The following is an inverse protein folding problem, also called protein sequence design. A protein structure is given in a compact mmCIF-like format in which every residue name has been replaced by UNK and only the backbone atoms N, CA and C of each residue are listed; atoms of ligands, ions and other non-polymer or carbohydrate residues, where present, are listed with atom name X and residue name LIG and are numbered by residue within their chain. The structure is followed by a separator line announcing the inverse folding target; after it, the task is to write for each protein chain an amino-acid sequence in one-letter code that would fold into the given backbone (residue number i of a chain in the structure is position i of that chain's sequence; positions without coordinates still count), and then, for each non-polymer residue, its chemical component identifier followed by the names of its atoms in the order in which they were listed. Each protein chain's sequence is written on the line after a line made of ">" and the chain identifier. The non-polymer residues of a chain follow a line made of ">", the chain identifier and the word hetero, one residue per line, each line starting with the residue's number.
data_IF_097113730468
#
_entry.id   IF_097113730468
#
_cell.length_a   1.000
_cell.length_b   1.000
_cell.length_c   1.000
_cell.angle_alpha   90.00
_cell.angle_beta   90.00
_cell.angle_gamma   90.00
#
_symmetry.space_group_name_H-M   'P 1'
#
loop_
_entity.id
_entity.type
_entity.pdbx_description
1 polymer ?
#
# COMPACT_ATOMS: atom_id res chain seq x y z
N UNK A 1 92.07 -14.54 -15.54
CA UNK A 1 92.31 -15.85 -16.46
C UNK A 1 90.52 -15.90 -16.53
N UNK A 2 89.82 -16.55 -17.03
CA UNK A 2 89.38 -17.38 -16.84
C UNK A 2 87.59 -17.49 -16.12
N UNK A 3 86.65 -17.45 -16.70
CA UNK A 3 85.52 -17.94 -15.75
C UNK A 3 84.09 -17.26 -16.15
N UNK A 4 83.65 -17.29 -17.27
CA UNK A 4 82.08 -17.10 -17.35
C UNK A 4 81.14 -18.54 -16.70
N UNK A 5 79.99 -17.59 -16.11
CA UNK A 5 79.11 -18.78 -15.37
C UNK A 5 78.07 -18.93 -16.91
N UNK A 6 77.95 -19.86 -16.86
CA UNK A 6 76.94 -21.10 -17.37
C UNK A 6 75.54 -20.93 -17.60
N UNK A 7 74.96 -20.55 -18.76
CA UNK A 7 73.10 -19.95 -18.61
C UNK A 7 72.92 -21.83 -18.89
N UNK A 8 72.41 -22.70 -17.91
CA UNK A 8 71.84 -23.94 -17.89
C UNK A 8 70.34 -23.47 -17.57
N UNK A 9 69.54 -22.99 -18.86
CA UNK A 9 68.22 -23.35 -18.69
C UNK A 9 67.19 -24.79 -18.45
N UNK A 10 67.15 -24.83 -17.06
CA UNK A 10 66.40 -25.75 -16.25
C UNK A 10 64.84 -25.39 -16.78
N UNK A 11 64.18 -26.03 -17.79
CA UNK A 11 62.77 -26.66 -18.12
C UNK A 11 62.81 -27.33 -16.64
N UNK A 12 61.93 -26.43 -15.70
CA UNK A 12 61.41 -26.72 -14.76
C UNK A 12 59.45 -27.55 -15.55
N UNK A 13 60.08 -28.88 -15.48
CA UNK A 13 58.53 -29.11 -15.82
C UNK A 13 57.36 -29.20 -14.71
N UNK A 14 56.74 -28.64 -15.25
CA UNK A 14 55.47 -28.24 -14.46
C UNK A 14 54.69 -29.69 -14.01
N UNK A 15 55.14 -30.34 -13.20
CA UNK A 15 53.88 -31.48 -12.50
C UNK A 15 52.97 -30.85 -12.22
N UNK A 16 51.66 -31.61 -12.75
CA UNK A 16 50.05 -31.21 -12.70
C UNK A 16 50.39 -31.99 -11.07
N UNK A 17 50.56 -31.24 -9.91
CA UNK A 17 49.86 -31.60 -8.72
C UNK A 17 48.58 -32.05 -8.63
N UNK A 18 48.12 -33.48 -8.98
CA UNK A 18 46.78 -34.19 -8.79
C UNK A 18 46.26 -33.77 -6.80
N UNK A 19 45.14 -32.91 -7.00
CA UNK A 19 44.43 -32.03 -5.91
C UNK A 19 44.58 -33.00 -4.56
N UNK A 20 45.29 -32.86 -3.55
CA UNK A 20 45.45 -34.01 -2.27
C UNK A 20 43.94 -34.04 -1.77
N UNK A 21 43.29 -35.13 -1.37
CA UNK A 21 42.50 -35.21 -0.76
C UNK A 21 41.91 -34.44 0.52
N UNK A 22 43.26 -33.83 1.52
CA UNK A 22 43.03 -33.24 2.33
C UNK A 22 42.64 -31.69 2.02
N UNK A 23 43.21 -31.04 0.89
CA UNK A 23 43.46 -30.28 0.34
C UNK A 23 42.00 -29.46 -0.19
N UNK A 24 41.09 -30.80 -0.81
CA UNK A 24 39.75 -30.81 -1.31
C UNK A 24 39.15 -30.97 -0.07
N UNK A 25 39.34 -31.34 0.87
CA UNK A 25 38.60 -31.14 2.01
C UNK A 25 38.53 -29.82 2.87
N UNK A 26 39.62 -29.18 3.01
CA UNK A 26 39.89 -27.86 3.28
C UNK A 26 39.35 -27.08 2.47
N UNK A 27 39.08 -27.10 1.54
CA UNK A 27 38.11 -26.16 0.20
C UNK A 27 36.86 -26.02 0.38
N UNK A 28 36.33 -27.77 0.54
CA UNK A 28 35.05 -27.78 1.22
C UNK A 28 34.56 -27.11 2.14
N UNK A 29 35.39 -27.10 3.86
CA UNK A 29 35.18 -26.58 4.78
C UNK A 29 35.35 -25.13 4.98
N UNK A 30 35.98 -24.63 4.05
CA UNK A 30 36.30 -23.21 3.68
C UNK A 30 34.91 -22.55 3.00
N UNK A 31 34.13 -23.04 1.70
CA UNK A 31 33.58 -22.93 0.95
C UNK A 31 32.00 -23.37 1.60
N UNK A 32 32.42 -24.06 2.32
CA UNK A 32 30.85 -24.17 3.39
C UNK A 32 30.55 -22.93 4.04
N UNK A 33 31.39 -22.36 4.99
CA UNK A 33 31.49 -21.19 5.62
C UNK A 33 31.34 -20.09 4.99
N UNK A 34 32.23 -20.06 4.06
CA UNK A 34 31.53 -18.74 3.38
C UNK A 34 30.46 -18.65 3.16
N UNK A 35 30.20 -19.66 2.68
CA UNK A 35 28.25 -19.91 1.90
C UNK A 35 27.12 -19.40 3.26
N UNK A 36 27.18 -19.99 4.45
CA UNK A 36 27.18 -19.94 5.74
C UNK A 36 27.10 -18.39 6.19
N UNK A 37 27.97 -17.87 5.59
CA UNK A 37 28.25 -16.54 6.17
C UNK A 37 27.39 -15.25 5.22
N UNK A 38 27.18 -15.84 3.62
CA UNK A 38 26.70 -15.45 2.77
C UNK A 38 24.66 -15.76 3.10
N UNK A 39 24.28 -16.41 3.09
CA UNK A 39 23.06 -16.72 3.71
C UNK A 39 22.70 -16.21 5.18
N UNK A 40 23.42 -16.09 6.40
CA UNK A 40 23.33 -15.30 6.99
C UNK A 40 23.32 -13.73 7.41
N UNK A 41 24.02 -13.21 6.12
CA UNK A 41 23.68 -11.83 5.69
C UNK A 41 22.50 -11.63 4.60
N UNK A 42 22.10 -12.17 4.31
CA UNK A 42 21.15 -12.29 2.74
C UNK A 42 19.89 -12.32 3.98
N UNK A 43 20.31 -13.21 4.59
CA UNK A 43 18.53 -13.46 5.76
C UNK A 43 18.78 -12.20 6.65
N UNK A 44 19.81 -11.78 7.11
CA UNK A 44 19.63 -10.58 7.85
C UNK A 44 19.26 -8.97 7.23
N UNK A 45 19.82 -9.04 6.17
CA UNK A 45 19.39 -8.27 5.21
C UNK A 45 17.51 -8.12 4.53
N UNK A 46 17.57 -9.44 4.21
CA UNK A 46 15.91 -9.66 4.17
C UNK A 46 15.02 -9.07 5.40
N UNK A 47 15.27 -9.44 6.45
CA UNK A 47 14.87 -9.09 7.55
C UNK A 47 14.77 -7.62 8.04
N UNK A 48 16.04 -7.10 7.33
CA UNK A 48 15.99 -5.58 7.64
C UNK A 48 14.64 -5.11 6.61
N UNK A 49 15.08 -5.53 5.51
CA UNK A 49 13.97 -4.81 4.26
C UNK A 49 12.86 -5.28 5.05
N UNK A 50 11.91 -6.38 5.07
CA UNK A 50 10.81 -6.34 6.23
C UNK A 50 10.84 -5.34 6.78
N UNK A 51 11.16 -5.29 8.09
CA UNK A 51 10.88 -4.47 9.12
C UNK A 51 10.95 -3.05 8.44
N UNK A 52 11.34 -2.61 7.46
CA UNK A 52 12.09 -1.24 7.16
C UNK A 52 10.21 -1.29 5.77
N UNK A 53 10.63 -2.51 5.32
CA UNK A 53 8.61 -2.52 4.10
C UNK A 53 7.15 -2.35 5.12
N UNK A 54 7.86 -3.04 6.64
CA UNK A 54 6.82 -3.11 7.06
C UNK A 54 6.33 -2.05 8.06
N UNK A 55 7.97 -1.20 8.44
CA UNK A 55 7.82 0.16 9.00
C UNK A 55 7.68 1.67 8.26
N UNK A 56 7.33 1.41 6.75
CA UNK A 56 6.80 2.02 5.39
C UNK A 56 5.99 1.76 4.68
N UNK A 57 5.18 0.70 4.88
CA UNK A 57 4.58 0.04 3.98
C UNK A 57 2.87 -0.12 5.09
N UNK A 58 3.33 0.28 6.19
CA UNK A 58 1.71 0.57 7.40
C UNK A 58 1.61 1.58 7.07
N UNK A 59 0.68 2.20 6.21
CA UNK A 59 -0.15 3.57 6.11
C UNK A 59 0.35 4.91 5.77
N UNK A 60 -0.32 5.59 4.80
CA UNK A 60 0.13 6.88 4.46
C UNK A 60 -0.50 7.89 5.97
N UNK A 61 0.07 8.99 5.77
CA UNK A 61 -0.07 9.97 7.19
C UNK A 61 -1.25 10.74 7.09
N UNK A 62 -2.35 10.04 7.86
CA UNK A 62 -3.50 10.65 8.19
C UNK A 62 -3.84 12.04 7.36
N UNK A 63 -2.78 13.17 7.35
CA UNK A 63 -2.91 14.56 6.32
C UNK A 63 -3.02 14.06 5.07
N UNK A 64 -1.94 13.33 4.48
CA UNK A 64 -2.34 12.43 2.86
C UNK A 64 -3.62 12.23 2.39
N UNK A 65 -3.82 11.03 3.54
CA UNK A 65 -5.01 10.82 3.57
C UNK A 65 -6.74 11.50 3.53
N UNK A 66 -6.60 12.41 4.55
CA UNK A 66 -7.55 13.43 4.52
C UNK A 66 -7.63 14.53 3.53
N UNK A 67 -6.07 14.62 2.62
CA UNK A 67 -6.59 15.94 2.10
C UNK A 67 -6.94 14.79 0.91
N UNK A 68 -6.24 13.59 0.53
CA UNK A 68 -6.90 12.79 -0.52
C UNK A 68 -8.66 12.78 -0.64
N UNK A 69 -9.30 12.25 0.46
CA UNK A 69 -10.61 12.72 0.93
C UNK A 69 -11.18 14.46 0.56
N UNK A 70 -10.38 15.61 0.83
CA UNK A 70 -11.00 16.32 0.53
C UNK A 70 -10.72 17.12 -0.94
N UNK A 71 -9.64 16.16 -1.94
CA UNK A 71 -9.78 16.71 -3.05
C UNK A 71 -10.88 15.86 -4.05
N UNK A 72 -11.24 14.22 -3.40
CA UNK A 72 -12.45 13.89 -3.29
C UNK A 72 -13.22 14.25 -3.73
N UNK A 73 -13.55 15.21 -2.42
CA UNK A 73 -15.17 15.73 -2.30
C UNK A 73 -14.91 16.93 -2.68
N UNK A 74 -13.89 18.02 -3.15
CA UNK A 74 -13.82 18.68 -3.88
C UNK A 74 -14.25 18.67 -5.22
N UNK A 75 -13.26 17.73 -5.53
CA UNK A 75 -13.50 17.56 -7.54
C UNK A 75 -14.49 16.63 -8.02
N UNK A 76 -15.86 15.97 -7.12
CA UNK A 76 -16.63 15.28 -7.93
C UNK A 76 -18.07 16.03 -7.11
N UNK A 77 -18.11 16.66 -5.77
CA UNK A 77 -19.17 17.52 -5.42
C UNK A 77 -19.70 18.80 -6.72
N UNK A 78 -20.12 18.51 -7.98
CA UNK A 78 -20.84 19.01 -8.17
C UNK A 78 -22.50 19.53 -8.27
N UNK A 79 -22.91 20.19 -7.60
CA UNK A 79 -24.38 20.56 -7.61
C UNK A 79 -25.06 20.71 -8.69
N UNK A 80 -24.54 21.01 -9.78
CA UNK A 80 -25.37 21.01 -11.23
C UNK A 80 -25.01 19.50 -11.90
N UNK A 81 -24.65 18.37 -11.57
CA UNK A 81 -24.17 17.24 -12.20
C UNK A 81 -24.50 15.94 -11.49
N UNK A 82 -26.12 16.12 -11.17
CA UNK A 82 -26.32 14.76 -10.93
C UNK A 82 -25.65 14.20 -9.68
N UNK A 83 -24.60 14.27 -8.71
CA UNK A 83 -23.84 14.36 -7.63
C UNK A 83 -24.77 13.33 -5.99
N UNK A 84 -24.39 12.48 -6.05
CA UNK A 84 -25.52 12.09 -4.14
C UNK A 84 -24.24 11.66 -3.39
N UNK A 85 -24.55 11.88 -2.73
CA UNK A 85 -23.08 11.62 -1.03
C UNK A 85 -23.98 10.86 -0.56
N UNK A 86 -23.68 9.95 0.14
CA UNK A 86 -24.35 8.85 1.07
C UNK A 86 -23.27 8.59 2.29
N UNK A 87 -23.74 8.51 3.66
CA UNK A 87 -22.96 8.82 4.55
C UNK A 87 -22.99 7.84 5.86
N UNK A 88 -22.84 6.63 6.08
CA UNK A 88 -23.18 6.02 7.30
C UNK A 88 -21.79 5.40 8.24
N UNK A 89 -22.59 5.64 9.68
CA UNK A 89 -21.28 5.55 10.20
C UNK A 89 -22.26 4.55 11.18
N UNK A 90 -21.23 3.67 11.59
CA UNK A 90 -21.20 2.12 12.25
C UNK A 90 -20.40 1.95 13.64
N UNK A 91 -20.77 0.75 14.43
CA UNK A 91 -19.64 0.34 15.56
C UNK A 91 -19.58 -1.07 15.01
N UNK A 92 -18.21 -1.27 14.47
CA UNK A 92 -17.99 -2.77 14.48
C UNK A 92 -17.05 -2.89 15.48
N UNK A 93 -16.90 -3.91 16.15
CA UNK A 93 -15.99 -4.86 16.93
C UNK A 93 -15.57 -3.52 18.37
N UNK A 94 -16.36 -2.98 18.49
CA UNK A 94 -16.34 -1.29 19.31
C UNK A 94 -15.39 -0.35 18.75
N UNK A 95 -15.32 -0.12 17.74
CA UNK A 95 -14.90 0.82 17.34
C UNK A 95 -15.27 1.39 16.25
N UNK A 96 -15.44 3.17 15.87
CA UNK A 96 -16.53 3.32 14.98
C UNK A 96 -15.56 3.61 13.65
N UNK A 97 -16.18 3.35 13.21
CA UNK A 97 -16.46 3.09 11.40
C UNK A 97 -17.30 3.73 10.78
N UNK A 98 -16.85 4.23 9.48
CA UNK A 98 -17.50 4.57 8.63
C UNK A 98 -17.57 4.20 7.03
N UNK A 99 -18.22 4.40 6.86
CA UNK A 99 -18.72 4.31 5.11
C UNK A 99 -19.27 5.88 4.21
N UNK A 100 -18.18 6.15 3.66
CA UNK A 100 -19.01 6.95 2.67
C UNK A 100 -18.80 6.71 0.68
N UNK A 101 -20.03 7.32 0.02
CA UNK A 101 -19.83 6.61 -1.30
C UNK A 101 -20.39 8.01 -1.51
N UNK A 102 -19.73 8.57 -2.50
CA UNK A 102 -19.73 9.68 -3.55
C UNK A 102 -20.40 9.21 -4.94
N UNK A 103 -21.45 9.41 -5.48
CA UNK A 103 -21.65 8.53 -6.85
C UNK A 103 -21.98 9.64 -7.92
N UNK A 104 -21.39 9.98 -8.98
CA UNK A 104 -21.92 11.23 -9.75
C UNK A 104 -22.77 9.79 -10.99
N UNK A 105 -23.81 11.17 -11.56
CA UNK A 105 -24.56 10.57 -12.64
C UNK A 105 -24.36 11.12 -13.43
N UNK A 106 -24.58 10.52 -15.13
CA UNK A 106 -24.91 11.63 -16.19
C UNK A 106 -26.17 10.99 -16.83
N UNK A 107 -26.70 11.92 -17.90
CA UNK A 107 -27.76 11.43 -18.53
C UNK A 107 -26.90 10.92 -20.26
N UNK A 108 -27.90 9.14 -20.11
CA UNK A 108 -27.37 9.12 -21.51
C UNK A 108 -28.04 9.43 -22.36
N UNK A 109 -28.24 9.09 -23.80
CA UNK A 109 -29.05 9.55 -25.19
C UNK A 109 -30.64 9.36 -24.80
N UNK A 110 -30.99 8.33 -23.94
CA UNK A 110 -32.38 7.83 -23.87
C UNK A 110 -32.78 9.14 -22.14
N UNK A 111 -32.22 10.15 -22.06
CA UNK A 111 -32.02 10.79 -20.75
C UNK A 111 -32.29 9.97 -19.80
N UNK A 112 -31.95 8.83 -19.30
CA UNK A 112 -31.67 8.12 -18.21
C UNK A 112 -30.52 8.15 -17.31
N UNK A 113 -30.98 8.31 -15.70
CA UNK A 113 -29.62 8.26 -15.10
C UNK A 113 -28.93 7.56 -15.48
N UNK A 114 -27.29 7.64 -15.77
CA UNK A 114 -26.10 6.25 -15.79
C UNK A 114 -25.45 6.90 -14.99
N UNK A 115 -24.82 5.70 -14.17
CA UNK A 115 -23.43 5.83 -13.14
C UNK A 115 -22.47 6.41 -14.11
N UNK A 116 -22.23 7.09 -13.87
CA UNK A 116 -20.41 7.91 -14.54
C UNK A 116 -19.21 7.32 -13.56
N UNK A 117 -19.50 7.77 -12.07
CA UNK A 117 -18.63 7.44 -10.90
C UNK A 117 -18.77 7.03 -10.09
N UNK A 118 -18.38 6.03 -9.04
CA UNK A 118 -18.32 5.64 -7.71
C UNK A 118 -17.05 5.83 -6.84
N UNK A 119 -16.90 6.83 -5.86
CA UNK A 119 -16.12 6.98 -5.19
C UNK A 119 -16.57 6.31 -3.73
N UNK A 120 -15.87 5.09 -3.23
CA UNK A 120 -16.46 4.38 -1.95
C UNK A 120 -15.01 4.85 -1.28
N UNK A 121 -15.23 5.36 0.29
CA UNK A 121 -14.19 5.47 1.09
C UNK A 121 -15.06 4.68 2.10
N UNK A 122 -14.16 3.57 3.14
CA UNK A 122 -14.79 2.85 4.21
C UNK A 122 -13.93 1.95 4.43
N UNK A 123 -13.69 2.21 6.36
CA UNK A 123 -13.20 1.94 7.20
C UNK A 123 -13.64 0.62 7.37
N UNK A 124 -12.79 -0.33 7.87
CA UNK A 124 -13.33 -1.98 8.51
C UNK A 124 -12.10 -2.34 9.43
N UNK A 125 -12.48 -3.07 10.62
CA UNK A 125 -11.75 -3.61 11.39
C UNK A 125 -10.79 -4.67 10.67
N UNK A 126 -9.63 -4.83 10.97
CA UNK A 126 -8.96 -5.85 10.88
C UNK A 126 -8.79 -7.11 11.93
N UNK A 127 -9.03 -7.94 12.14
CA UNK A 127 -9.19 -8.99 13.02
C UNK A 127 -7.70 -9.21 13.71
N UNK A 128 -6.97 -9.16 13.05
CA UNK A 128 -5.64 -9.71 13.46
C UNK A 128 -4.80 -8.61 13.85
N UNK A 129 -5.10 -7.19 13.43
CA UNK A 129 -4.01 -6.11 14.36
C UNK A 129 -5.24 -5.62 15.19
N UNK A 130 -6.16 -5.62 15.66
CA UNK A 130 -7.67 -5.09 16.38
C UNK A 130 -7.29 -3.88 16.06
N UNK A 131 -7.31 -3.30 14.53
CA UNK A 131 -7.02 -1.75 14.26
C UNK A 131 -8.39 -2.06 12.85
N UNK A 132 -8.70 0.04 12.92
CA UNK A 132 -8.80 0.05 11.77
C UNK A 132 -8.22 0.18 10.49
N UNK A 133 -8.44 -0.23 9.33
CA UNK A 133 -8.14 0.11 7.86
C UNK A 133 -9.46 0.53 7.12
N UNK A 134 -8.66 1.92 6.75
CA UNK A 134 -9.59 2.63 5.87
C UNK A 134 -9.28 1.93 4.02
N UNK A 135 -10.09 2.06 3.53
CA UNK A 135 -10.12 1.60 2.04
C UNK A 135 -10.53 2.80 1.62
N UNK A 136 -10.09 2.94 0.12
CA UNK A 136 -10.97 3.64 -0.97
C UNK A 136 -10.91 3.18 -2.18
N UNK A 137 -11.66 2.92 -2.57
CA UNK A 137 -12.08 2.25 -4.37
C UNK A 137 -13.13 3.75 -5.23
N UNK A 138 -12.55 3.39 -6.38
CA UNK A 138 -12.95 4.17 -7.24
C UNK A 138 -13.37 3.15 -8.74
N UNK A 139 -14.09 3.68 -8.52
CA UNK A 139 -14.80 2.66 -9.97
C UNK A 139 -15.97 3.82 -11.35
N UNK A 140 -16.13 3.17 -12.40
CA UNK A 140 -16.55 4.02 -12.93
C UNK A 140 -16.17 4.29 -14.74
N UNK A 141 -16.65 4.93 -16.00
CA UNK A 141 -16.59 4.96 -17.00
C UNK A 141 -15.59 6.75 -16.86
N UNK A 142 -14.39 6.54 -16.61
CA UNK A 142 -13.72 7.51 -17.08
C UNK A 142 -13.71 7.81 -18.55
N UNK A 143 -14.06 8.79 -18.97
CA UNK A 143 -14.30 9.30 -20.43
C UNK A 143 -12.93 9.60 -21.15
N UNK A 144 -12.09 9.63 -20.55
CA UNK A 144 -10.71 10.38 -21.02
C UNK A 144 -9.84 9.88 -21.33
N UNK A 145 -9.77 8.30 -21.32
CA UNK A 145 -8.21 7.13 -21.31
C UNK A 145 -9.04 5.83 -21.64
N UNK A 146 -9.66 5.78 -22.97
CA UNK A 146 -10.04 4.77 -23.93
C UNK A 146 -8.79 3.98 -24.31
N UNK A 147 -7.56 3.80 -23.72
CA UNK A 147 -6.52 2.77 -24.24
C UNK A 147 -5.78 2.33 -23.15
N UNK A 148 -6.48 2.44 -22.17
CA UNK A 148 -6.00 1.37 -20.78
C UNK A 148 -7.10 0.20 -20.08
N UNK A 149 -8.76 0.78 -20.77
CA UNK A 149 -9.93 0.49 -20.05
C UNK A 149 -9.79 -1.36 -20.46
N UNK A 150 -9.33 -2.03 -21.18
CA UNK A 150 -9.65 -3.76 -21.34
C UNK A 150 -8.34 -4.10 -19.98
N UNK A 151 -7.56 -3.86 -20.03
CA UNK A 151 -6.87 -4.55 -19.10
C UNK A 151 -7.22 -3.79 -17.31
N UNK A 152 -7.73 -2.81 -17.21
CA UNK A 152 -8.37 -2.12 -15.55
C UNK A 152 -9.42 -2.57 -15.34
N UNK A 153 -10.51 -2.54 -16.06
CA UNK A 153 -11.76 -3.42 -16.12
C UNK A 153 -11.20 -4.83 -15.40
N UNK A 154 -10.36 -5.73 -15.78
CA UNK A 154 -10.20 -7.03 -15.31
C UNK A 154 -9.50 -6.90 -13.46
N UNK A 155 -8.69 -6.06 -13.23
CA UNK A 155 -7.81 -5.61 -12.10
C UNK A 155 -8.66 -5.13 -11.05
N UNK A 156 -9.78 -3.84 -11.37
CA UNK A 156 -10.51 -3.52 -10.34
C UNK A 156 -11.77 -4.13 -10.40
N UNK A 157 -11.98 -5.11 -11.19
CA UNK A 157 -12.98 -6.29 -10.83
C UNK A 157 -13.13 -7.16 -10.04
N UNK A 158 -11.40 -7.16 -9.75
CA UNK A 158 -11.00 -8.17 -8.88
C UNK A 158 -11.14 -8.02 -7.41
N UNK A 159 -10.31 -6.66 -7.13
CA UNK A 159 -10.41 -6.05 -6.02
C UNK A 159 -10.86 -4.74 -6.39
N UNK A 160 -12.11 -4.35 -5.73
CA UNK A 160 -12.04 -2.81 -6.10
C UNK A 160 -11.70 -1.79 -4.52
N UNK A 161 -11.59 -2.40 -3.84
CA UNK A 161 -10.93 -1.51 -2.02
C UNK A 161 -9.39 -1.61 -2.11
N UNK A 162 -8.40 -0.53 -2.23
CA UNK A 162 -7.28 -0.30 -2.07
C UNK A 162 -7.01 -0.13 -0.50
N UNK A 163 -6.06 -0.44 0.39
CA UNK A 163 -6.05 0.00 1.74
C UNK A 163 -5.48 1.82 1.33
N UNK A 164 -5.76 2.31 2.05
CA UNK A 164 -5.00 3.74 1.86
C UNK A 164 -4.64 4.42 3.38
N UNK A 165 -5.21 3.85 4.69
CA UNK A 165 -4.41 4.07 6.07
C UNK A 165 -4.96 2.85 6.62
N UNK A 166 -4.51 3.33 8.02
CA UNK A 166 -4.46 1.89 8.86
C UNK A 166 -3.83 2.08 9.89
N UNK A 167 -4.57 1.32 11.35
CA UNK A 167 -3.54 1.42 12.38
C UNK A 167 -4.69 2.40 12.66
N UNK A 168 -5.68 2.75 12.20
CA UNK A 168 -6.84 3.78 12.85
C UNK A 168 -7.82 2.86 14.41
N UNK A 169 -8.03 4.08 15.31
CA UNK A 169 -8.86 3.86 16.24
C UNK A 169 -9.95 4.08 16.06
N UNK A 170 -10.21 5.11 14.92
CA UNK A 170 -11.95 6.06 14.83
C UNK A 170 -11.82 6.54 13.47
N UNK A 171 -12.93 5.96 12.98
CA UNK A 171 -12.92 6.90 11.49
C UNK A 171 -14.59 7.04 11.81
N UNK A 172 -14.89 8.35 11.65
CA UNK A 172 -16.25 9.14 11.62
C UNK A 172 -16.47 10.50 10.48
N UNK A 173 -17.54 10.18 10.06
CA UNK A 173 -17.93 10.88 9.03
C UNK A 173 -19.11 11.84 9.66
N UNK A 174 -19.32 13.08 10.00
CA UNK A 174 -20.52 14.15 10.15
C UNK A 174 -21.03 14.82 9.37
N UNK A 175 -22.19 14.84 8.89
CA UNK A 175 -22.43 15.78 7.48
C UNK A 175 -23.08 16.71 8.21
N UNK A 176 -23.25 18.36 7.55
CA UNK A 176 -24.01 19.26 8.32
C UNK A 176 -25.35 19.43 7.39
N UNK A 177 -26.04 19.63 8.21
CA UNK A 177 -27.45 19.89 7.76
C UNK A 177 -28.68 21.03 8.87
N UNK A 178 -28.51 22.12 8.35
CA UNK A 178 -29.97 23.24 8.76
C UNK A 178 -29.21 23.25 10.34
N UNK A 179 -28.20 23.43 10.73
CA UNK A 179 -27.49 23.97 11.15
C UNK A 179 -27.28 22.62 12.68
N UNK A 180 -27.22 21.66 12.55
CA UNK A 180 -27.06 20.35 12.88
C UNK A 180 -25.80 19.56 12.46
N UNK A 181 -24.90 18.22 13.14
CA UNK A 181 -24.29 17.70 12.22
C UNK A 181 -25.03 16.45 12.62
N UNK A 182 -25.21 15.62 11.77
CA UNK A 182 -25.77 14.32 11.36
C UNK A 182 -24.64 13.12 11.09
N UNK A 183 -24.75 11.83 11.64
CA UNK A 183 -23.92 10.77 11.62
C UNK A 183 -24.41 9.85 10.24
N UNK A 184 -25.40 10.37 9.84
CA UNK A 184 -26.04 9.28 8.43
C UNK A 184 -26.44 10.31 7.41
N UNK A 185 -26.21 10.35 6.35
CA UNK A 185 -27.01 10.94 4.87
C UNK A 185 -27.34 10.01 4.08
N UNK A 186 -28.40 10.19 3.62
CA UNK A 186 -28.78 9.89 2.26
C UNK A 186 -29.81 10.43 1.80
N UNK A 187 -29.57 12.01 1.10
CA UNK A 187 -30.03 12.49 0.21
C UNK A 187 -29.37 12.81 -1.10
N UNK A 188 -29.98 13.12 -2.21
CA UNK A 188 -30.09 13.51 -3.74
C UNK A 188 -29.53 14.93 -3.42
N UNK A 189 -29.39 15.59 -2.56
CA UNK A 189 -28.98 17.11 -2.03
C UNK A 189 -27.91 16.73 -1.54
N UNK A 190 -26.75 17.42 -1.55
CA UNK A 190 -25.36 17.39 -1.33
C UNK A 190 -25.30 18.28 -0.29
N UNK A 191 -24.65 18.00 1.32
CA UNK A 191 -24.29 18.99 2.63
C UNK A 191 -24.16 20.14 2.30
N UNK A 192 -24.35 20.76 3.19
CA UNK A 192 -23.51 22.55 2.91
C UNK A 192 -21.95 22.14 4.41
N UNK A 193 -22.01 20.51 4.63
CA UNK A 193 -20.31 20.75 5.01
C UNK A 193 -20.34 18.97 5.54
N UNK A 194 -19.20 18.86 5.54
CA UNK A 194 -18.82 17.50 5.94
C UNK A 194 -17.73 17.49 6.97
N UNK A 195 -17.65 16.90 7.69
CA UNK A 195 -16.64 16.92 8.89
C UNK A 195 -15.82 15.16 8.55
N UNK A 196 -14.81 15.09 8.57
CA UNK A 196 -14.07 13.95 8.45
C UNK A 196 -13.28 13.64 9.95
N UNK A 197 -13.57 12.78 11.03
CA UNK A 197 -13.06 12.51 12.20
C UNK A 197 -11.81 11.03 12.26
N UNK A 198 -10.57 11.29 12.12
CA UNK A 198 -9.85 10.41 12.36
C UNK A 198 -9.02 9.70 13.69
N UNK A 199 -8.99 9.02 14.18
CA UNK A 199 -7.83 8.82 15.33
C UNK A 199 -6.79 8.09 14.97
N UNK A 200 -5.92 8.10 15.00
CA UNK A 200 -4.87 6.54 15.65
C UNK A 200 -4.08 6.78 17.25
N UNK A 201 -4.16 5.43 17.08
CA UNK A 201 -3.63 5.13 18.27
C UNK A 201 -1.75 5.18 18.10
N UNK A 202 -1.18 6.36 18.46
CA UNK A 202 0.43 6.42 18.27
C UNK A 202 0.18 5.26 19.35
N UNK A 203 1.43 4.39 19.01
CA UNK A 203 2.22 3.66 19.93
C UNK A 203 2.97 4.46 21.04
N UNK A 204 2.74 4.42 22.01
CA UNK A 204 3.66 5.59 23.22
C UNK A 204 5.02 4.40 23.14
N UNK A 205 5.88 4.78 21.96
CA UNK A 205 7.06 4.45 21.74
C UNK A 205 8.12 5.13 23.23
N UNK A 206 7.86 5.15 24.02
CA UNK A 206 8.41 6.70 25.27
C UNK A 206 7.81 6.30 26.43
N UNK A 207 7.63 5.31 27.04
CA UNK A 207 7.70 4.59 28.53
C UNK A 207 8.27 3.62 28.68
N UNK A 208 9.53 3.10 28.69
CA UNK A 208 10.47 2.91 29.70
C UNK A 208 11.81 2.62 29.07
#
# INVERSE_FOLDING_TARGET
>A
MKGTPDLSVRCQHVGRSGFTLTELLVAVVVASMLLSVLLAISSHVQQSAASIEQALGEFELIQEVLQLIAEDLDTKIDPEAGTTLTVFNRMEDGYPTAKMVITTTMKNEKFEDEMLEEITWQANVDIQTNRIVLYRSHTGKILEDKLLDQRRDEVESLSPFVPVCGGLTAFRIEVHRDDEWTQQWASPELPTGIRVVMSDAQADKNVR
#
